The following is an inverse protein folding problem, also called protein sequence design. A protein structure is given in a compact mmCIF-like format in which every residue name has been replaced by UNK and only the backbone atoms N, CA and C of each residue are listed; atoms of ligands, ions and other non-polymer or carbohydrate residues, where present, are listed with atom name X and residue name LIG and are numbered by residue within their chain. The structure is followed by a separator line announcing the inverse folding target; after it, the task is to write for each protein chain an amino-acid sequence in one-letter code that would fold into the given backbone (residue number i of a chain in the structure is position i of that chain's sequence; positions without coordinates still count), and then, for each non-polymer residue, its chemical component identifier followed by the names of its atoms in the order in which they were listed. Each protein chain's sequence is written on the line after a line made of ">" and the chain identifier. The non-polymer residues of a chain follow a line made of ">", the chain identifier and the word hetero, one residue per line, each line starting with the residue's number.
data_IF_659068425188
#
_entry.id   IF_659068425188
#
_cell.length_a   1.000
_cell.length_b   1.000
_cell.length_c   1.000
_cell.angle_alpha   90.00
_cell.angle_beta   90.00
_cell.angle_gamma   90.00
#
_symmetry.space_group_name_H-M   'P 1'
#
loop_
_entity.id
_entity.type
_entity.pdbx_description
1 polymer ?
#
# COMPACT_ATOMS: atom_id res chain seq x y z
N UNK A 1 -7.27 71.75 -43.90
CA UNK A 1 -6.69 71.38 -42.74
C UNK A 1 -6.88 69.65 -43.58
N UNK A 2 -5.74 69.12 -43.72
CA UNK A 2 -5.61 67.81 -43.93
C UNK A 2 -5.06 66.90 -43.33
N UNK A 3 -5.77 65.70 -42.51
CA UNK A 3 -5.20 65.25 -41.58
C UNK A 3 -3.76 64.19 -41.89
N UNK A 4 -2.92 64.83 -41.75
CA UNK A 4 -1.58 63.60 -41.64
C UNK A 4 -1.78 62.41 -40.56
N UNK A 5 -2.39 61.55 -40.61
CA UNK A 5 -2.41 60.24 -40.11
C UNK A 5 -1.25 59.83 -40.64
N UNK A 6 0.07 59.92 -39.87
CA UNK A 6 0.94 59.09 -39.91
C UNK A 6 0.79 57.91 -39.39
N UNK A 7 1.00 57.24 -40.54
CA UNK A 7 0.54 55.16 -41.15
C UNK A 7 2.19 55.16 -40.26
N UNK A 8 2.78 54.74 -38.86
CA UNK A 8 3.82 54.23 -38.91
C UNK A 8 3.64 52.77 -39.28
N UNK A 9 4.57 52.49 -40.46
CA UNK A 9 4.63 51.13 -40.74
C UNK A 9 4.54 50.19 -39.85
N UNK A 10 3.98 48.75 -40.28
CA UNK A 10 4.50 47.83 -39.48
C UNK A 10 5.58 47.71 -39.37
N UNK A 11 6.37 47.85 -38.02
CA UNK A 11 8.01 46.83 -38.53
C UNK A 11 7.81 45.34 -38.29
N UNK A 12 8.38 44.48 -38.96
CA UNK A 12 8.53 43.41 -38.37
C UNK A 12 8.64 43.16 -36.83
N UNK A 13 8.03 42.59 -36.16
CA UNK A 13 8.46 41.88 -34.67
C UNK A 13 9.79 41.46 -34.31
N UNK A 14 10.43 41.53 -33.79
CA UNK A 14 12.01 41.07 -33.10
C UNK A 14 11.31 39.64 -32.56
N UNK A 15 12.28 39.08 -33.74
CA UNK A 15 12.00 37.64 -33.22
C UNK A 15 13.21 37.13 -32.48
N UNK A 16 13.03 36.78 -31.32
CA UNK A 16 13.73 36.61 -29.88
C UNK A 16 14.17 35.40 -29.88
N UNK A 17 15.51 35.07 -29.61
CA UNK A 17 15.17 33.44 -29.71
C UNK A 17 15.19 33.24 -28.14
N UNK A 18 14.10 32.30 -28.19
CA UNK A 18 13.43 31.31 -27.46
C UNK A 18 14.18 30.53 -27.01
N UNK A 19 15.31 30.41 -26.36
CA UNK A 19 16.20 29.10 -25.83
C UNK A 19 15.41 29.02 -24.28
N UNK A 20 14.84 28.07 -23.67
CA UNK A 20 14.44 27.89 -22.76
C UNK A 20 15.74 27.63 -21.68
N UNK A 21 15.90 28.82 -20.96
CA UNK A 21 16.72 28.99 -19.98
C UNK A 21 16.15 28.88 -18.77
N UNK A 22 16.04 28.14 -18.26
CA UNK A 22 15.65 27.86 -16.87
C UNK A 22 16.47 27.11 -15.69
N UNK A 23 16.64 27.53 -14.56
CA UNK A 23 17.69 27.54 -13.13
C UNK A 23 16.21 26.15 -12.51
N UNK A 24 16.23 25.50 -12.17
CA UNK A 24 15.32 24.40 -11.52
C UNK A 24 16.43 23.17 -10.72
N UNK A 25 15.79 23.52 -9.38
CA UNK A 25 16.87 22.73 -8.19
C UNK A 25 16.08 21.19 -8.53
N UNK A 26 16.92 20.32 -8.23
CA UNK A 26 16.85 19.14 -7.79
C UNK A 26 15.62 18.72 -7.81
N UNK A 27 15.00 19.20 -6.24
CA UNK A 27 13.86 18.94 -5.18
C UNK A 27 12.69 19.53 -6.12
N UNK A 28 12.89 20.67 -7.22
CA UNK A 28 11.70 21.40 -8.12
C UNK A 28 11.45 20.37 -9.04
N UNK A 29 12.67 19.96 -9.77
CA UNK A 29 12.29 19.27 -10.77
C UNK A 29 12.06 17.24 -10.54
N UNK A 30 12.04 17.23 -9.32
CA UNK A 30 11.61 15.99 -8.61
C UNK A 30 9.74 16.40 -8.35
N UNK A 31 9.93 17.21 -7.69
CA UNK A 31 8.49 17.83 -7.45
C UNK A 31 7.34 17.91 -9.07
N UNK A 32 8.18 18.43 -10.34
CA UNK A 32 7.31 18.50 -11.07
C UNK A 32 7.20 17.28 -11.66
N UNK A 33 7.54 16.30 -12.11
CA UNK A 33 8.14 14.92 -12.49
C UNK A 33 7.11 14.29 -11.90
N UNK A 34 6.72 14.38 -10.36
CA UNK A 34 6.07 14.27 -9.47
C UNK A 34 4.35 14.23 -9.85
N UNK A 35 4.35 15.68 -9.70
CA UNK A 35 2.50 15.83 -10.37
C UNK A 35 2.43 15.32 -11.32
N UNK A 36 3.47 14.96 -12.19
CA UNK A 36 2.96 13.89 -13.78
C UNK A 36 3.00 12.49 -13.61
N UNK A 37 2.88 12.31 -12.53
CA UNK A 37 2.43 10.49 -11.93
C UNK A 37 1.32 10.48 -11.41
N UNK A 38 0.69 9.22 -11.54
CA UNK A 38 -0.34 9.50 -10.95
C UNK A 38 -0.07 9.04 -9.44
N UNK A 39 -0.12 9.51 -8.43
CA UNK A 39 0.28 9.43 -7.25
C UNK A 39 -0.54 8.04 -6.35
N UNK A 40 0.01 7.20 -5.70
CA UNK A 40 -0.83 5.84 -5.33
C UNK A 40 -1.18 6.48 -4.20
N UNK A 41 -2.42 6.33 -3.76
CA UNK A 41 -3.07 7.29 -2.32
C UNK A 41 -2.67 7.04 -0.67
N UNK A 42 -1.56 5.87 -0.55
CA UNK A 42 -0.91 5.93 0.17
C UNK A 42 0.71 6.16 -0.03
N UNK A 43 0.90 6.28 -0.88
CA UNK A 43 2.37 6.49 -1.61
C UNK A 43 2.89 7.18 -2.43
N UNK A 44 3.83 7.98 -2.48
CA UNK A 44 3.73 9.47 -2.55
C UNK A 44 4.45 9.79 -3.27
N UNK A 45 5.82 10.56 -2.88
CA UNK A 45 6.99 10.99 -3.61
C UNK A 45 8.54 10.29 -2.97
N UNK A 46 9.15 9.50 -4.18
CA UNK A 46 10.08 8.89 -3.87
C UNK A 46 11.26 10.03 -3.93
N UNK A 47 12.26 9.62 -2.96
CA UNK A 47 13.36 10.50 -3.02
C UNK A 47 14.32 9.24 -3.31
N UNK A 48 14.99 10.13 -3.89
CA UNK A 48 16.28 9.63 -4.28
C UNK A 48 17.50 9.31 -3.50
N UNK A 49 17.59 8.15 -2.81
CA UNK A 49 18.76 7.96 -1.81
C UNK A 49 19.61 7.10 -2.25
N UNK A 50 20.55 7.11 -3.19
CA UNK A 50 21.86 6.92 -3.49
C UNK A 50 21.23 6.13 -4.93
N UNK A 51 22.22 4.84 -5.07
CA UNK A 51 22.19 3.58 -6.07
C UNK A 51 21.47 2.31 -5.30
N UNK A 52 21.73 2.14 -4.48
CA UNK A 52 21.51 0.91 -3.32
C UNK A 52 20.17 1.02 -3.16
N UNK A 53 19.43 1.99 -2.66
CA UNK A 53 18.23 2.09 -1.72
C UNK A 53 17.17 3.19 -2.41
N UNK A 54 16.29 2.90 -2.00
CA UNK A 54 15.35 3.86 -2.12
C UNK A 54 14.01 4.41 -1.61
N UNK A 55 13.84 5.51 -0.99
CA UNK A 55 12.81 6.26 -0.09
C UNK A 55 11.55 6.74 -0.32
N UNK A 56 10.52 6.25 0.09
CA UNK A 56 9.10 7.30 -0.44
C UNK A 56 8.85 7.82 0.68
N UNK A 57 8.09 8.88 0.56
CA UNK A 57 7.69 9.78 1.34
C UNK A 57 6.29 9.87 1.21
N UNK A 58 5.19 9.38 2.27
CA UNK A 58 4.02 9.71 2.23
C UNK A 58 3.77 10.30 3.30
N UNK A 59 2.36 11.11 2.77
CA UNK A 59 1.57 11.84 4.08
C UNK A 59 0.15 11.82 4.32
N UNK A 60 -0.12 10.89 5.45
CA UNK A 60 -1.39 10.19 6.04
C UNK A 60 -2.20 11.01 6.94
N UNK A 61 -3.10 11.39 6.38
CA UNK A 61 -4.03 12.20 7.08
C UNK A 61 -5.51 11.74 6.66
N UNK A 62 -6.27 10.99 7.84
CA UNK A 62 -7.48 9.98 7.43
C UNK A 62 -8.73 11.53 7.76
N UNK A 63 -8.67 12.44 7.95
CA UNK A 63 -9.76 13.49 6.83
C UNK A 63 -9.62 13.52 5.83
N UNK A 64 -8.48 13.59 4.90
CA UNK A 64 -8.50 13.47 3.47
C UNK A 64 -9.57 12.25 2.68
N UNK A 65 -10.42 12.69 1.76
CA UNK A 65 -11.26 11.59 1.25
C UNK A 65 -10.45 10.42 0.72
N UNK A 66 -9.05 10.74 0.82
CA UNK A 66 -8.13 9.26 -0.36
C UNK A 66 -7.42 8.29 1.05
N UNK A 67 -7.87 9.37 2.34
CA UNK A 67 -7.54 8.25 3.22
C UNK A 67 -8.70 8.22 4.27
N UNK A 68 -9.69 8.49 3.92
CA UNK A 68 -10.89 8.38 5.12
C UNK A 68 -11.31 7.12 5.10
N UNK A 69 -11.17 6.18 4.43
CA UNK A 69 -11.40 4.49 4.44
C UNK A 69 -10.74 4.02 5.80
N UNK A 70 -9.27 4.55 5.96
CA UNK A 70 -8.15 4.14 7.09
C UNK A 70 -9.35 4.29 9.00
N UNK A 71 -10.46 5.33 9.10
CA UNK A 71 -11.21 5.25 10.24
C UNK A 71 -11.98 4.23 10.35
N UNK A 72 -12.11 4.00 9.50
CA UNK A 72 -13.00 1.88 9.94
C UNK A 72 -11.94 0.80 10.18
N UNK A 73 -11.07 1.39 10.67
CA UNK A 73 -10.04 0.41 10.90
C UNK A 73 -9.89 0.64 12.43
N UNK A 74 -10.58 0.21 13.64
CA UNK A 74 -10.57 0.08 14.44
C UNK A 74 -10.49 -1.01 15.64
N UNK A 75 -9.41 -0.35 16.48
CA UNK A 75 -9.47 -1.37 17.46
C UNK A 75 -9.43 -1.09 18.85
N UNK A 76 -10.22 -1.29 20.31
CA UNK A 76 -10.69 -0.66 21.10
C UNK A 76 -10.51 0.84 21.20
N UNK A 77 -11.35 1.20 20.27
CA UNK A 77 -11.25 2.21 19.40
C UNK A 77 -10.58 3.24 18.95
N UNK A 78 -9.08 2.74 18.82
CA UNK A 78 -8.21 3.80 18.42
C UNK A 78 -7.91 3.38 17.13
N UNK A 79 -7.89 4.43 16.13
CA UNK A 79 -7.93 4.34 14.95
C UNK A 79 -6.36 3.56 14.42
N UNK A 80 -6.31 2.29 14.02
CA UNK A 80 -4.47 1.70 13.52
C UNK A 80 -4.84 1.74 12.20
N UNK A 81 -3.77 1.91 11.47
CA UNK A 81 -3.30 1.58 10.53
C UNK A 81 -2.75 -0.03 10.39
N UNK A 82 -3.91 -0.34 9.29
CA UNK A 82 -4.01 -1.80 9.30
C UNK A 82 -2.39 -2.28 8.65
N UNK A 83 -2.21 -3.93 9.16
CA UNK A 83 -0.93 -4.62 8.64
C UNK A 83 -0.99 -4.21 7.24
N UNK A 84 -2.27 -4.38 6.55
CA UNK A 84 -2.15 -4.43 5.12
C UNK A 84 -1.70 -3.35 4.28
N UNK A 85 -1.93 -2.22 4.73
CA UNK A 85 -1.82 -0.96 4.77
C UNK A 85 0.05 -1.13 4.78
N UNK A 86 0.97 -1.72 5.62
CA UNK A 86 2.17 -1.53 5.62
C UNK A 86 2.63 -2.22 4.35
N UNK A 87 2.26 -3.77 4.05
CA UNK A 87 2.37 -4.27 2.83
C UNK A 87 1.70 -4.03 1.91
N UNK A 88 1.09 -3.16 1.55
CA UNK A 88 0.63 -2.19 0.47
C UNK A 88 2.03 -1.23 -0.26
N UNK A 89 2.14 -0.62 1.23
CA UNK A 89 3.31 0.55 0.65
C UNK A 89 4.53 -0.81 0.55
N UNK A 90 4.87 -1.94 0.71
CA UNK A 90 5.97 -2.01 0.65
C UNK A 90 6.06 -2.85 -1.26
N UNK A 91 4.86 -3.49 -1.07
CA UNK A 91 4.54 -4.03 -2.23
C UNK A 91 4.52 -2.53 -3.55
N UNK A 92 3.83 -1.64 -3.22
CA UNK A 92 3.80 -0.81 -4.18
C UNK A 92 5.11 0.07 -4.75
N UNK A 93 5.75 0.33 -3.35
CA UNK A 93 6.97 0.60 -3.32
C UNK A 93 8.10 -0.84 -4.53
N UNK A 94 8.04 -1.88 -4.06
CA UNK A 94 8.81 -2.56 -5.41
C UNK A 94 8.09 -3.01 -6.46
N UNK A 95 7.33 -2.65 -6.53
CA UNK A 95 6.30 -2.51 -8.30
C UNK A 95 7.27 -1.13 -8.96
N UNK A 96 7.10 -0.30 -8.20
CA UNK A 96 8.08 1.27 -8.80
C UNK A 96 9.25 1.06 -9.16
N UNK A 97 10.17 -0.14 -8.33
CA UNK A 97 11.36 -0.35 -8.39
C UNK A 97 12.25 -0.78 -9.85
N UNK A 98 10.78 -1.97 -9.76
CA UNK A 98 10.84 -3.57 -10.81
C UNK A 98 10.35 -2.55 -12.39
N UNK A 99 9.41 -2.02 -12.27
CA UNK A 99 8.77 -1.78 -13.30
C UNK A 99 9.63 -1.01 -14.99
N UNK A 100 10.45 -1.63 -14.85
CA UNK A 100 11.02 -1.22 -16.32
C UNK A 100 10.07 -1.04 -17.92
N UNK A 101 10.61 -0.70 -18.68
CA UNK A 101 9.57 -0.52 -19.53
C UNK A 101 8.94 -1.07 -20.27
N UNK A 102 9.72 -2.49 -20.50
CA UNK A 102 9.74 -3.36 -21.34
C UNK A 102 9.12 -4.45 -21.58
N UNK A 103 8.51 -4.67 -20.04
CA UNK A 103 8.19 -6.44 -19.28
C UNK A 103 6.90 -6.58 -19.07
N UNK A 104 5.94 -7.62 -19.55
CA UNK A 104 4.87 -7.56 -19.41
C UNK A 104 4.81 -8.59 -18.59
N UNK A 105 5.94 -9.33 -17.91
CA UNK A 105 5.65 -10.19 -16.85
C UNK A 105 5.97 -9.41 -15.73
N UNK A 106 4.66 -9.41 -15.07
CA UNK A 106 4.83 -8.90 -13.43
C UNK A 106 5.52 -9.89 -12.62
N UNK A 107 6.50 -8.95 -12.05
CA UNK A 107 7.33 -10.19 -11.16
C UNK A 107 6.70 -10.21 -9.62
N UNK A 108 6.64 -11.67 -9.15
CA UNK A 108 6.34 -12.17 -7.94
C UNK A 108 6.81 -11.72 -6.80
N UNK A 109 5.86 -10.98 -5.88
CA UNK A 109 7.28 -10.39 -4.97
C UNK A 109 6.76 -11.14 -3.47
N UNK A 110 7.85 -11.52 -2.72
CA UNK A 110 7.61 -12.69 -1.13
C UNK A 110 8.51 -11.56 -0.84
N UNK A 111 7.69 -11.67 0.26
CA UNK A 111 7.97 -11.10 1.90
C UNK A 111 7.94 -12.52 2.95
N UNK A 112 9.55 -12.36 3.28
CA UNK A 112 9.83 -13.20 4.33
C UNK A 112 10.15 -12.69 5.39
N UNK A 113 9.33 -13.32 6.19
CA UNK A 113 9.53 -12.72 8.36
C UNK A 113 8.81 -11.38 8.60
N UNK A 114 8.29 -11.10 7.73
CA UNK A 114 7.38 -9.44 7.78
C UNK A 114 7.08 -9.78 9.76
N UNK A 115 7.74 -8.25 10.23
CA UNK A 115 7.49 -8.52 11.44
C UNK A 115 6.83 -7.00 11.65
N UNK A 116 5.67 -7.00 12.54
CA UNK A 116 4.94 -5.59 12.83
C UNK A 116 5.64 -5.13 14.17
N UNK A 117 6.74 -4.40 14.30
CA UNK A 117 7.58 -3.81 15.49
C UNK A 117 6.47 -2.55 16.25
N UNK A 118 5.73 -2.06 15.81
CA UNK A 118 5.14 -1.18 16.38
C UNK A 118 3.67 -1.07 15.46
N UNK A 119 2.70 -0.44 16.72
CA UNK A 119 1.41 -0.44 16.04
C UNK A 119 1.45 0.88 15.90
N UNK A 120 1.03 1.49 14.53
CA UNK A 120 0.32 2.94 14.57
C UNK A 120 -0.51 3.78 14.40
N UNK A 121 -1.01 3.99 15.76
CA UNK A 121 -2.29 4.93 15.66
C UNK A 121 -2.18 6.17 14.84
N UNK A 122 -3.66 6.04 14.60
CA UNK A 122 -3.96 7.66 13.42
C UNK A 122 -4.90 8.34 14.25
N UNK A 123 -4.38 9.51 14.79
CA UNK A 123 -5.75 10.59 15.16
C UNK A 123 -6.27 11.58 14.00
N UNK A 124 -6.98 11.97 14.35
CA UNK A 124 -7.85 12.91 13.43
C UNK A 124 -7.19 13.97 13.48
N UNK A 125 -6.66 14.68 14.41
CA UNK A 125 -6.19 16.29 14.13
C UNK A 125 -4.33 16.20 13.64
N UNK A 126 -3.97 15.12 13.42
CA UNK A 126 -2.28 14.64 13.09
C UNK A 126 -2.28 14.48 11.35
N UNK A 127 -1.50 14.96 11.04
CA UNK A 127 -1.02 14.52 9.58
C UNK A 127 0.74 13.26 10.01
N UNK A 128 0.49 12.24 9.48
CA UNK A 128 1.56 11.41 10.02
C UNK A 128 2.27 11.59 8.83
N UNK A 129 3.87 11.59 8.89
CA UNK A 129 4.74 11.41 7.90
C UNK A 129 5.00 9.58 7.66
N UNK A 130 5.08 9.32 6.63
CA UNK A 130 5.55 7.65 6.58
C UNK A 130 6.77 8.04 5.52
N UNK A 131 7.64 6.78 5.98
CA UNK A 131 9.11 6.87 5.09
C UNK A 131 9.05 5.16 4.83
N UNK A 132 8.93 4.94 3.81
CA UNK A 132 8.91 3.78 2.90
C UNK A 132 10.43 3.29 2.49
N UNK A 133 11.31 2.55 2.94
CA UNK A 133 12.63 2.65 2.47
C UNK A 133 12.86 1.15 1.96
N UNK A 134 13.42 0.63 0.45
CA UNK A 134 13.78 -0.79 0.08
C UNK A 134 15.36 -0.45 -0.26
N UNK A 135 15.96 -1.51 0.50
CA UNK A 135 17.74 -1.55 0.71
C UNK A 135 17.85 -2.53 -0.30
N UNK A 136 17.98 -2.15 -1.67
CA UNK A 136 18.94 -3.48 -2.69
C UNK A 136 20.53 -3.16 -2.71
N UNK A 137 21.45 -4.82 -3.02
CA UNK A 137 20.45 -5.62 -3.12
C UNK A 137 20.32 -6.40 -1.85
N UNK A 138 20.63 -6.45 -1.17
CA UNK A 138 19.90 -6.70 0.81
C UNK A 138 18.29 -7.06 0.62
N UNK A 139 17.87 -6.65 -0.37
CA UNK A 139 16.24 -6.70 -0.70
C UNK A 139 15.60 -6.87 1.01
N UNK A 140 15.84 -5.76 1.69
CA UNK A 140 15.31 -5.47 2.78
C UNK A 140 14.21 -4.10 2.69
N UNK A 141 12.96 -3.95 3.13
CA UNK A 141 11.92 -2.99 3.12
C UNK A 141 11.86 -2.15 4.80
N UNK A 142 11.61 -1.41 5.27
CA UNK A 142 11.61 -0.69 6.60
C UNK A 142 10.50 0.09 5.68
N UNK A 143 9.36 0.09 6.63
CA UNK A 143 7.88 1.27 7.30
C UNK A 143 8.78 2.07 8.74
N UNK A 144 9.48 3.48 8.31
CA UNK A 144 8.89 4.39 9.68
C UNK A 144 8.72 5.32 9.84
N UNK A 145 8.35 5.74 10.62
CA UNK A 145 7.00 7.25 10.68
C UNK A 145 7.43 8.32 11.00
N UNK A 146 7.59 9.23 11.11
CA UNK A 146 7.64 10.62 11.82
C UNK A 146 6.48 11.25 12.35
N UNK A 147 6.38 11.49 13.36
CA UNK A 147 5.54 11.95 14.23
C UNK A 147 5.47 13.70 14.28
N UNK A 148 4.29 14.58 13.78
CA UNK A 148 4.79 15.57 13.43
C UNK A 148 5.23 16.87 13.98
N UNK A 149 4.79 16.79 15.76
CA UNK A 149 5.81 17.73 16.24
C UNK A 149 6.98 18.34 16.75
N UNK A 150 7.23 17.91 15.73
CA UNK A 150 9.03 18.19 15.24
C UNK A 150 9.40 18.28 13.79
N UNK A 151 8.74 18.29 12.83
CA UNK A 151 9.02 18.68 11.53
C UNK A 151 10.26 19.82 11.32
N UNK A 152 10.16 20.85 12.11
CA UNK A 152 11.53 21.93 11.73
C UNK A 152 12.57 21.18 12.10
N UNK A 153 12.81 20.08 13.13
CA UNK A 153 14.23 19.28 13.11
C UNK A 153 14.08 17.85 12.94
N UNK A 154 14.30 17.58 12.14
CA UNK A 154 14.69 16.19 11.93
C UNK A 154 15.56 16.11 12.91
N UNK A 155 15.17 15.27 14.25
CA UNK A 155 15.96 14.62 14.86
C UNK A 155 16.29 13.13 14.80
N UNK A 156 17.07 12.32 14.74
CA UNK A 156 17.24 10.73 14.21
C UNK A 156 16.14 9.71 15.61
N UNK A 157 16.19 10.67 16.46
CA UNK A 157 15.90 10.20 17.62
C UNK A 157 13.61 9.91 17.31
N UNK A 158 13.71 10.82 16.28
CA UNK A 158 11.78 11.07 16.12
C UNK A 158 11.51 9.97 14.94
N UNK A 159 12.66 8.92 14.66
CA UNK A 159 11.81 8.23 13.23
C UNK A 159 11.35 6.73 14.31
N UNK A 160 10.38 5.94 14.72
CA UNK A 160 10.44 5.25 14.72
C UNK A 160 9.63 3.95 14.14
N UNK A 161 10.34 2.73 14.17
CA UNK A 161 10.28 1.40 13.23
C UNK A 161 9.14 1.11 13.03
N UNK A 162 7.98 0.74 12.46
CA UNK A 162 6.77 0.18 12.65
C UNK A 162 6.64 -1.06 11.74
N UNK A 163 7.08 -1.82 10.71
CA UNK A 163 7.21 -2.64 10.08
C UNK A 163 8.84 -2.94 9.36
N UNK A 164 8.94 -4.12 9.20
CA UNK A 164 10.59 -4.30 8.51
C UNK A 164 10.09 -5.84 7.95
N UNK A 165 10.71 -5.98 6.83
CA UNK A 165 11.28 -7.74 6.31
C UNK A 165 12.08 -7.66 5.50
N UNK A 166 12.33 -8.56 4.97
CA UNK A 166 13.34 -9.36 3.61
C UNK A 166 12.08 -9.70 2.84
N UNK A 167 12.82 -8.95 1.51
CA UNK A 167 12.21 -9.25 0.06
C UNK A 167 12.42 -10.10 -0.80
N UNK A 168 12.04 -11.02 -1.48
CA UNK A 168 12.54 -12.22 -2.64
C UNK A 168 12.02 -11.62 -3.43
N UNK A 169 12.67 -11.20 -4.62
CA UNK A 169 11.73 -11.10 -5.95
C UNK A 169 12.10 -12.42 -7.05
N UNK A 170 10.67 -13.32 -7.13
CA UNK A 170 11.19 -14.58 -8.37
C UNK A 170 10.32 -13.78 -9.87
N UNK A 171 10.54 -14.41 -10.46
CA UNK A 171 10.13 -14.38 -12.26
C UNK A 171 9.14 -15.80 -12.16
N UNK A 172 9.52 -16.52 -11.34
CA UNK A 172 8.56 -17.84 -11.99
C UNK A 172 7.51 -17.79 -11.41
N UNK A 173 6.94 -18.19 -12.24
CA UNK A 173 4.78 -19.01 -12.11
C UNK A 173 4.60 -19.69 -11.02
N UNK A 174 4.25 -19.52 -10.00
CA UNK A 174 3.50 -19.85 -9.02
C UNK A 174 2.63 -20.96 -9.58
N UNK A 175 2.26 -22.32 -9.03
CA UNK A 175 1.82 -23.34 -9.23
C UNK A 175 0.10 -23.04 -8.72
N UNK A 176 -1.05 -23.03 -9.19
CA UNK A 176 -2.14 -23.11 -9.22
C UNK A 176 -2.83 -23.90 -7.78
N UNK A 177 -4.15 -23.01 -7.10
CA UNK A 177 -4.33 -23.87 -5.92
C UNK A 177 -5.49 -24.64 -6.45
N UNK A 178 -5.05 -25.90 -5.71
CA UNK A 178 -5.94 -27.03 -5.50
C UNK A 178 -6.85 -26.94 -4.41
N UNK A 179 -8.09 -26.24 -4.30
CA UNK A 179 -9.17 -25.83 -3.18
C UNK A 179 -9.22 -27.16 -2.70
N UNK A 180 -9.17 -27.11 -1.35
CA UNK A 180 -9.49 -28.69 -0.66
C UNK A 180 -10.90 -28.97 -0.46
N UNK A 181 -11.27 -29.92 -0.85
CA UNK A 181 -12.79 -30.58 -1.03
C UNK A 181 -13.73 -30.11 -0.26
N UNK A 182 -13.66 -30.00 1.04
CA UNK A 182 -14.57 -29.68 2.18
C UNK A 182 -13.80 -28.30 2.81
N UNK A 183 -14.38 -27.28 2.59
CA UNK A 183 -14.88 -26.38 3.56
C UNK A 183 -16.18 -25.79 4.27
N UNK A 184 -16.07 -25.38 4.89
CA UNK A 184 -16.96 -24.57 6.10
C UNK A 184 -17.21 -23.39 5.29
N UNK A 185 -18.78 -23.28 5.10
CA UNK A 185 -18.82 -21.56 4.90
C UNK A 185 -19.09 -20.69 6.20
N UNK A 186 -18.68 -19.93 6.19
CA UNK A 186 -18.63 -19.13 7.39
C UNK A 186 -20.03 -17.96 7.47
N UNK A 187 -20.89 -17.71 8.30
CA UNK A 187 -21.53 -16.54 8.36
C UNK A 187 -20.44 -15.76 8.81
N UNK A 188 -20.27 -14.30 8.25
CA UNK A 188 -19.62 -13.34 7.61
C UNK A 188 -20.31 -11.92 9.15
N UNK A 189 -21.89 -12.15 8.99
CA UNK A 189 -22.27 -11.22 10.32
C UNK A 189 -21.79 -11.59 11.55
N UNK A 190 -22.39 -12.62 11.34
CA UNK A 190 -21.62 -13.48 12.66
C UNK A 190 -20.14 -13.45 12.93
N UNK A 191 -18.96 -13.59 12.01
CA UNK A 191 -18.00 -13.34 11.89
C UNK A 191 -17.80 -12.00 12.89
N UNK A 192 -18.05 -10.80 12.37
CA UNK A 192 -17.85 -9.51 12.48
C UNK A 192 -17.99 -9.64 13.87
N UNK A 193 -19.53 -9.46 13.91
CA UNK A 193 -19.98 -9.40 15.66
C UNK A 193 -19.27 -10.27 16.67
N UNK A 194 -18.26 -11.27 16.28
CA UNK A 194 -17.78 -12.00 17.10
C UNK A 194 -16.55 -11.19 17.48
N UNK A 195 -15.92 -10.47 15.90
CA UNK A 195 -15.13 -9.42 16.42
C UNK A 195 -14.81 -8.45 16.99
N UNK A 196 -16.31 -8.06 17.18
CA UNK A 196 -17.13 -6.62 17.88
C UNK A 196 -17.11 -6.92 19.23
N UNK A 197 -17.25 -7.79 19.61
CA UNK A 197 -17.03 -8.78 21.12
C UNK A 197 -15.50 -8.28 21.75
N UNK A 198 -14.80 -8.43 20.79
CA UNK A 198 -13.27 -8.90 21.04
C UNK A 198 -12.69 -7.05 20.89
N UNK A 199 -13.75 -6.67 20.90
CA UNK A 199 -12.85 -4.79 20.81
C UNK A 199 -12.42 -4.38 19.16
N UNK A 200 -12.81 -5.20 18.14
CA UNK A 200 -12.48 -4.86 16.82
C UNK A 200 -13.50 -4.10 16.22
N UNK A 201 -13.60 -3.14 15.88
CA UNK A 201 -14.59 -2.51 15.48
C UNK A 201 -14.45 -1.49 13.90
N UNK A 202 -14.42 -2.85 13.23
CA UNK A 202 -14.20 -3.05 11.77
C UNK A 202 -15.61 -1.90 11.25
N UNK A 203 -15.38 -0.57 10.61
CA UNK A 203 -16.60 0.07 9.39
C UNK A 203 -16.50 -0.56 8.52
N UNK A 204 -17.81 0.62 7.57
CA UNK A 204 -18.05 0.14 6.03
C UNK A 204 -17.32 -0.51 5.24
N UNK A 205 -15.50 0.32 5.29
CA UNK A 205 -14.79 0.21 4.39
C UNK A 205 -14.10 -1.25 4.50
N UNK A 206 -14.03 -1.77 5.80
CA UNK A 206 -13.32 -2.92 6.46
C UNK A 206 -14.19 -3.79 6.08
N UNK A 207 -15.46 -3.85 6.30
CA UNK A 207 -16.35 -4.69 6.26
C UNK A 207 -16.49 -5.33 4.25
N UNK A 208 -15.73 -5.69 3.66
CA UNK A 208 -15.24 -6.17 2.42
C UNK A 208 -15.32 -7.81 1.92
N UNK A 209 -15.51 -8.28 3.33
CA UNK A 209 -15.62 -9.92 2.69
C UNK A 209 -16.83 -10.67 2.65
N UNK A 210 -16.95 -10.80 1.27
CA UNK A 210 -18.43 -11.69 0.53
C UNK A 210 -18.52 -12.79 1.02
N UNK A 211 -17.37 -13.76 0.86
CA UNK A 211 -17.57 -14.93 1.27
C UNK A 211 -16.97 -15.76 2.28
N UNK A 212 -16.57 -16.32 3.92
CA UNK A 212 -15.20 -16.57 4.50
C UNK A 212 -15.37 -18.14 4.33
N UNK A 213 -14.03 -18.96 3.68
CA UNK A 213 -14.24 -20.64 3.74
C UNK A 213 -13.25 -20.82 4.76
N UNK A 214 -13.66 -21.91 5.33
CA UNK A 214 -12.26 -22.66 5.60
C UNK A 214 -12.47 -23.68 6.67
N UNK A 215 -10.98 -24.24 7.02
CA UNK A 215 -10.96 -25.29 7.48
C UNK A 215 -9.94 -25.27 9.11
N UNK A 216 -9.76 -25.92 9.93
CA UNK A 216 -9.25 -25.39 11.29
C UNK A 216 -7.74 -24.65 10.98
N UNK A 217 -7.12 -24.66 9.71
CA UNK A 217 -5.82 -24.21 9.71
C UNK A 217 -6.02 -23.27 8.23
N UNK A 218 -6.69 -23.13 7.81
CA UNK A 218 -6.59 -22.51 6.57
C UNK A 218 -8.10 -21.65 6.30
N UNK A 219 -7.90 -20.51 5.72
CA UNK A 219 -9.22 -19.18 5.54
C UNK A 219 -9.06 -18.81 4.64
N UNK A 220 -10.11 -18.88 3.76
CA UNK A 220 -10.26 -17.86 2.53
C UNK A 220 -11.09 -17.33 2.32
N UNK A 221 -11.02 -16.02 1.71
CA UNK A 221 -12.07 -14.71 1.82
C UNK A 221 -12.23 -14.30 0.41
N UNK A 222 -13.46 -14.08 0.22
CA UNK A 222 -13.49 -13.33 -1.12
C UNK A 222 -13.81 -11.89 -0.90
N UNK A 223 -13.59 -11.10 -1.70
CA UNK A 223 -13.79 -9.79 -1.32
C UNK A 223 -14.83 -9.01 -2.26
N UNK A 224 -15.80 -8.48 -1.51
CA UNK A 224 -16.06 -6.96 -2.90
C UNK A 224 -15.26 -5.96 -3.04
N UNK A 225 -15.01 -6.54 -4.58
CA UNK A 225 -14.53 -5.14 -4.88
C UNK A 225 -15.43 -4.53 -5.84
N UNK A 226 -15.63 -2.85 -4.76
CA UNK A 226 -16.55 -2.17 -5.28
C UNK A 226 -15.97 -1.08 -6.54
N UNK A 227 -16.64 -1.21 -7.61
CA UNK A 227 -16.31 -0.70 -8.51
C UNK A 227 -15.52 1.01 -8.34
N UNK A 228 -15.81 1.37 -7.13
CA UNK A 228 -15.60 2.69 -7.59
C UNK A 228 -13.68 3.28 -7.50
N UNK A 229 -14.03 4.13 -8.10
CA UNK A 229 -12.52 4.48 -9.38
C UNK A 229 -11.66 4.70 -8.46
N UNK A 230 -11.28 4.45 -6.70
CA UNK A 230 -10.37 4.56 -6.54
C UNK A 230 -9.14 2.97 -5.94
N UNK A 231 -9.91 2.31 -6.75
CA UNK A 231 -9.10 0.77 -6.71
C UNK A 231 -8.26 0.59 -7.72
N UNK A 232 -8.51 0.93 -9.09
CA UNK A 232 -7.03 0.80 -10.25
C UNK A 232 -5.57 1.06 -9.43
N UNK A 233 -5.24 1.97 -8.05
CA UNK A 233 -3.76 2.18 -8.08
C UNK A 233 -3.57 1.36 -7.01
N UNK A 234 -4.34 0.52 -6.33
CA UNK A 234 -3.70 -0.19 -4.92
C UNK A 234 -3.61 -1.53 -5.94
N UNK A 235 -2.01 -2.36 -5.34
CA UNK A 235 -2.03 -3.60 -5.43
C UNK A 235 -2.49 -4.62 -4.62
N UNK A 236 -3.11 -4.00 -3.36
CA UNK A 236 -3.32 -4.54 -2.47
C UNK A 236 -4.05 -3.42 -1.34
N UNK A 237 -5.45 -3.64 -1.94
CA UNK A 237 -6.57 -2.52 -1.09
C UNK A 237 -6.08 -2.82 0.34
N UNK A 238 -5.68 -1.63 1.40
CA UNK A 238 -5.31 -1.32 2.53
C UNK A 238 -6.72 -2.31 3.50
N UNK A 239 -7.79 -2.17 3.21
CA UNK A 239 -8.81 -2.07 3.53
C UNK A 239 -9.08 -4.23 3.92
N UNK A 240 -8.54 -4.69 3.40
CA UNK A 240 -8.19 -5.98 3.60
C UNK A 240 -8.05 -6.13 5.01
N UNK A 241 -8.71 -6.79 5.65
CA UNK A 241 -9.35 -7.02 6.82
C UNK A 241 -8.38 -8.56 7.19
N UNK A 242 -7.61 -8.92 7.85
CA UNK A 242 -6.56 -9.84 8.57
C UNK A 242 -7.75 -10.46 9.76
N UNK A 243 -8.52 -11.33 9.54
CA UNK A 243 -9.51 -11.45 10.22
C UNK A 243 -8.48 -12.50 11.17
N UNK A 244 -8.77 -12.33 12.65
CA UNK A 244 -7.59 -12.89 13.86
C UNK A 244 -8.58 -13.88 14.34
N UNK A 245 -8.72 -15.13 14.14
CA UNK A 245 -9.14 -16.61 14.43
C UNK A 245 -9.05 -16.58 16.17
N UNK A 246 -9.17 -16.00 17.13
CA UNK A 246 -8.51 -16.02 18.33
C UNK A 246 -9.83 -15.14 19.48
N UNK A 247 -9.85 -15.71 20.79
CA UNK A 247 -10.65 -15.37 21.88
C UNK A 247 -10.39 -13.91 22.09
N UNK A 248 -8.87 -13.53 21.99
CA UNK A 248 -8.38 -11.83 22.45
C UNK A 248 -8.36 -11.00 21.70
N UNK A 249 -8.18 -10.22 22.06
CA UNK A 249 -7.52 -8.67 21.21
C UNK A 249 -6.07 -9.15 20.72
N UNK A 250 -5.75 -9.55 19.38
CA UNK A 250 -4.68 -10.63 18.53
C UNK A 250 -4.11 -8.89 17.45
N UNK A 251 -3.38 -8.49 17.88
CA UNK A 251 -2.90 -7.31 16.12
C UNK A 251 -1.60 -8.42 16.16
N UNK A 252 -1.38 -8.56 14.45
CA UNK A 252 -0.40 -9.38 13.71
C UNK A 252 0.59 -8.77 13.84
N UNK A 253 1.62 -9.79 14.70
CA UNK A 253 3.20 -9.41 15.51
C UNK A 253 3.69 -9.35 13.86
N UNK A 254 3.35 -10.79 13.41
CA UNK A 254 4.17 -11.70 12.78
C UNK A 254 4.18 -12.36 11.10
N UNK A 255 4.44 -11.63 10.14
CA UNK A 255 3.86 -12.67 8.64
C UNK A 255 4.77 -13.55 8.64
N UNK A 256 5.21 -15.06 8.81
CA UNK A 256 5.88 -15.60 8.27
C UNK A 256 6.20 -15.87 6.77
N UNK A 257 5.02 -15.48 5.88
CA UNK A 257 5.39 -15.50 4.31
C UNK A 257 4.22 -14.94 4.01
N UNK A 258 4.70 -14.21 2.71
CA UNK A 258 3.26 -12.98 2.24
C UNK A 258 3.78 -13.24 0.55
N UNK A 259 2.74 -13.40 -0.07
CA UNK A 259 3.43 -13.53 -1.53
C UNK A 259 2.08 -12.82 -2.28
N UNK A 260 2.71 -11.95 -2.91
CA UNK A 260 2.10 -11.12 -3.98
C UNK A 260 2.17 -11.51 -5.61
N UNK A 261 1.32 -11.51 -6.17
CA UNK A 261 0.91 -11.86 -7.78
C UNK A 261 0.22 -11.13 -8.44
N UNK A 262 0.37 -10.33 -9.22
CA UNK A 262 -1.15 -9.82 -10.00
C UNK A 262 -0.40 -10.52 -11.38
N UNK A 263 -1.95 -10.85 -11.90
CA UNK A 263 -2.06 -11.23 -13.00
C UNK A 263 -2.97 -10.74 -13.83
N UNK A 264 -2.33 -9.31 -14.83
CA UNK A 264 -2.64 -8.69 -15.40
C UNK A 264 -3.16 -9.87 -16.74
N UNK A 265 -4.31 -10.90 -17.02
CA UNK A 265 -4.91 -10.88 -18.38
C UNK A 265 -5.40 -9.55 -18.93
N UNK A 266 -5.11 -9.37 -20.06
CA UNK A 266 -5.74 -8.66 -20.50
C UNK A 266 -7.04 -8.82 -20.42
N UNK A 267 -7.50 -7.63 -20.76
CA UNK A 267 -9.22 -7.80 -20.39
C UNK A 267 -10.04 -8.22 -19.67
N UNK A 268 -10.97 -7.20 -19.03
CA UNK A 268 -12.13 -7.94 -18.18
C UNK A 268 -12.20 -8.36 -16.30
N UNK A 269 -12.40 -7.64 -15.49
CA UNK A 269 -12.19 -8.20 -14.09
C UNK A 269 -10.98 -8.15 -13.52
N UNK A 270 -10.45 -7.37 -12.52
CA UNK A 270 -10.00 -8.04 -11.46
C UNK A 270 -10.58 -8.00 -10.58
N UNK A 271 -10.02 -9.39 -10.21
CA UNK A 271 -10.98 -10.15 -8.59
C UNK A 271 -9.53 -10.58 -8.31
N UNK A 272 -9.22 -9.26 -7.36
CA UNK A 272 -8.04 -9.75 -6.63
C UNK A 272 -8.27 -11.18 -5.09
N UNK A 273 -7.53 -11.87 -5.63
CA UNK A 273 -7.98 -12.99 -4.91
C UNK A 273 -6.59 -13.01 -3.72
N UNK A 274 -6.65 -12.45 -3.22
CA UNK A 274 -5.52 -12.29 -1.57
C UNK A 274 -5.52 -13.43 -0.67
N UNK A 275 -4.76 -14.60 -0.57
CA UNK A 275 -5.05 -15.29 0.15
C UNK A 275 -3.75 -15.09 1.15
N UNK A 276 -4.02 -15.17 2.41
CA UNK A 276 -3.62 -14.88 3.80
C UNK A 276 -3.47 -16.06 4.65
N UNK A 277 -2.54 -16.79 4.64
CA UNK A 277 -2.25 -18.45 5.31
C UNK A 277 -1.64 -18.07 6.70
N UNK A 278 -2.69 -17.96 8.00
CA UNK A 278 -2.30 -18.10 9.30
C UNK A 278 -2.01 -19.33 9.84
N UNK A 279 -1.39 -20.17 10.57
CA UNK A 279 -1.15 -20.88 11.35
C UNK A 279 -1.15 -20.65 13.01
N UNK A 280 -1.87 -20.83 13.80
CA UNK A 280 -2.16 -20.11 14.99
C UNK A 280 -1.36 -21.33 16.19
N UNK A 281 -0.32 -20.89 16.19
CA UNK A 281 0.42 -21.25 17.71
C UNK A 281 0.70 -20.47 19.38
N UNK A 282 0.21 -21.25 19.98
CA UNK A 282 0.38 -20.45 21.60
C UNK A 282 0.42 -18.61 21.63
N UNK A 283 -0.92 -18.27 21.44
CA UNK A 283 -1.08 -17.06 22.05
C UNK A 283 -0.43 -16.05 20.93
N UNK A 284 0.40 -16.35 19.88
CA UNK A 284 1.08 -15.43 19.07
C UNK A 284 0.47 -15.54 17.92
N UNK A 285 -0.03 -14.80 17.15
CA UNK A 285 -0.41 -14.73 15.34
C UNK A 285 0.99 -15.12 14.98
N UNK A 286 1.18 -16.22 15.23
CA UNK A 286 2.33 -17.08 14.39
C UNK A 286 1.97 -17.52 12.78
N UNK A 287 1.64 -16.48 11.59
CA UNK A 287 1.31 -16.99 10.41
C UNK A 287 2.38 -18.22 10.03
N UNK A 288 2.19 -18.93 10.07
CA UNK A 288 3.21 -19.82 9.70
C UNK A 288 3.04 -21.31 8.70
N UNK A 289 4.10 -21.43 7.96
CA UNK A 289 4.25 -22.40 6.28
C UNK A 289 3.34 -23.39 5.80
N UNK A 290 2.83 -23.43 5.44
CA UNK A 290 3.55 -24.26 4.06
C UNK A 290 2.09 -24.76 3.05
N UNK A 291 2.28 -24.57 1.52
CA UNK A 291 2.10 -24.71 0.47
C UNK A 291 1.43 -23.14 -0.39
N UNK A 292 1.32 -23.38 -1.92
CA UNK A 292 1.66 -22.49 -2.46
C UNK A 292 1.08 -22.51 -3.55
N UNK A 293 -0.53 -22.01 -3.84
CA UNK A 293 -1.35 -22.07 -4.94
C UNK A 293 -2.22 -20.51 -5.29
N UNK A 294 -2.32 -20.41 -6.89
CA UNK A 294 -3.29 -19.39 -7.55
C UNK A 294 -4.81 -19.96 -7.12
N UNK A 295 -5.73 -18.72 -6.90
CA UNK A 295 -6.91 -19.16 -7.71
C UNK A 295 -7.44 -18.92 -8.88
N UNK A 296 -7.86 -20.20 -10.16
CA UNK A 296 -8.61 -20.07 -10.91
C UNK A 296 -9.56 -20.54 -10.58
N UNK A 297 -11.07 -19.62 -10.89
CA UNK A 297 -12.26 -20.00 -10.85
C UNK A 297 -12.81 -19.87 -12.72
#
# INVERSE_FOLDING_TARGET
>A
MKNHEEYFDDFPLYKFHLSPCRYELKDSSIQRLVNCISTHPLFDIRQLNDQTSATWKSLININLPQHAFLKDHKIQEAILFSAVAYLELATAACHQLLSSKDDEQQATIIFEDVKFVKVLILNEHELVEVFTQISMPMCKWYIIFCNQDNLDKYSLNEFTLHAQDKIEIDSKQQKSLTVPDRWTIQDIRSAYAHLSTHAYQYGSSFEKIKTLRGTSTTIISELSNDNNNCSSYYLLHPYLALLPGVETTILPVRIQKFIYSSKTKAKMNRSTNVEVRGKYHDNICDIGQEEIYNLDL
#
